data_IF_025472112621
#
_entry.id   IF_025472112621
#
_cell.length_a   1.000
_cell.length_b   1.000
_cell.length_c   1.000
_cell.angle_alpha   90.00
_cell.angle_beta   90.00
_cell.angle_gamma   90.00
#
_symmetry.space_group_name_H-M   'P 1'
#
loop_
_entity.id
_entity.type
_entity.pdbx_description
1 polymer ?
#
# COMPACT_ATOMS: atom_id res chain seq x y z
N UNK A 1 20.66 0.61 -14.82
CA UNK A 1 20.67 1.58 -14.80
C UNK A 1 19.86 1.91 -13.40
N UNK A 2 19.79 3.65 -12.92
CA UNK A 2 18.63 4.00 -11.81
C UNK A 2 17.69 4.40 -13.08
N UNK A 3 16.31 4.74 -12.82
CA UNK A 3 15.57 5.07 -13.26
C UNK A 3 15.46 6.80 -13.29
N UNK A 4 15.04 7.58 -14.15
CA UNK A 4 15.48 9.09 -13.55
C UNK A 4 14.33 9.59 -12.81
N UNK A 5 14.59 10.80 -12.09
CA UNK A 5 13.76 11.36 -11.37
C UNK A 5 12.31 11.29 -11.82
N UNK A 6 11.90 11.57 -13.07
CA UNK A 6 10.83 12.08 -13.06
C UNK A 6 10.41 10.65 -13.63
N UNK A 7 11.09 9.45 -14.04
CA UNK A 7 10.14 8.28 -14.00
C UNK A 7 10.36 7.41 -12.73
N UNK A 8 10.91 7.63 -11.54
CA UNK A 8 10.67 7.54 -9.97
C UNK A 8 9.41 7.85 -9.45
N UNK A 9 9.16 9.46 -10.27
CA UNK A 9 8.18 10.13 -9.88
C UNK A 9 6.48 9.36 -10.14
N UNK A 10 6.67 8.95 -11.58
CA UNK A 10 5.54 8.09 -12.31
C UNK A 10 5.15 6.83 -11.70
N UNK A 11 6.37 6.12 -11.30
CA UNK A 11 6.56 4.65 -10.63
C UNK A 11 5.63 5.19 -9.17
N UNK A 12 5.86 6.03 -8.53
CA UNK A 12 5.71 6.01 -6.85
C UNK A 12 3.96 6.64 -7.46
N UNK A 13 3.55 7.34 -8.64
CA UNK A 13 2.50 8.01 -8.53
C UNK A 13 1.40 6.77 -9.09
N UNK A 14 1.76 5.57 -9.92
CA UNK A 14 1.13 4.89 -10.21
C UNK A 14 1.51 3.70 -9.05
N UNK A 15 1.71 3.42 -8.22
CA UNK A 15 1.60 2.64 -6.70
C UNK A 15 0.42 3.32 -5.50
N UNK A 16 0.75 4.51 -6.07
CA UNK A 16 -0.58 5.24 -4.73
C UNK A 16 -1.84 5.51 -5.58
N UNK A 17 -1.89 5.68 -6.87
CA UNK A 17 -3.42 5.53 -7.44
C UNK A 17 -3.54 4.38 -7.80
N UNK A 18 -2.98 2.98 -7.38
CA UNK A 18 -3.31 1.58 -7.70
C UNK A 18 -3.98 1.25 -6.09
N UNK A 19 -3.64 1.98 -5.12
CA UNK A 19 -4.59 2.00 -3.63
C UNK A 19 -5.52 3.07 -3.52
N UNK A 20 -5.53 4.62 -3.77
CA UNK A 20 -6.50 5.36 -4.36
C UNK A 20 -7.54 4.95 -4.44
N UNK A 21 -7.19 4.25 -5.80
CA UNK A 21 -8.36 3.65 -6.96
C UNK A 21 -9.33 2.68 -6.19
N UNK A 22 -8.67 1.89 -5.15
CA UNK A 22 -9.50 0.44 -4.63
C UNK A 22 -10.19 1.13 -3.38
N UNK A 23 -9.58 2.25 -2.56
CA UNK A 23 -10.46 3.22 -1.32
C UNK A 23 -11.39 3.78 -2.37
N UNK A 24 -11.59 4.89 -3.24
CA UNK A 24 -12.87 5.51 -4.19
C UNK A 24 -13.55 4.30 -4.39
N UNK A 25 -13.26 2.81 -5.17
CA UNK A 25 -14.62 2.04 -5.74
C UNK A 25 -15.26 1.67 -4.57
N UNK A 26 -14.46 1.29 -3.48
CA UNK A 26 -14.81 1.11 -1.96
C UNK A 26 -15.91 1.91 -1.05
N UNK A 27 -14.97 3.48 -1.43
CA UNK A 27 -15.62 4.41 -0.58
C UNK A 27 -17.70 4.53 -1.60
N UNK A 28 -17.47 4.51 -2.85
CA UNK A 28 -18.33 4.97 -3.44
C UNK A 28 -19.67 3.85 -3.98
N UNK A 29 -19.09 2.38 -3.33
CA UNK A 29 -20.15 1.12 -3.33
C UNK A 29 -20.73 0.43 -1.73
N UNK A 30 -20.30 1.55 -1.07
CA UNK A 30 -20.78 1.55 0.44
C UNK A 30 -22.11 1.33 0.50
N UNK A 31 -23.04 0.51 0.82
CA UNK A 31 -25.03 0.78 1.62
C UNK A 31 -24.76 1.88 2.76
N UNK A 32 -25.91 1.84 3.53
CA UNK A 32 -26.44 2.74 4.40
C UNK A 32 -25.36 2.47 6.01
N UNK A 33 -24.94 1.32 5.58
CA UNK A 33 -24.48 0.86 7.33
C UNK A 33 -22.75 1.59 6.77
N UNK A 34 -22.31 2.28 5.68
CA UNK A 34 -20.91 2.12 5.06
C UNK A 34 -20.49 1.02 4.78
N UNK A 35 -20.92 -0.28 4.68
CA UNK A 35 -20.27 -1.29 4.29
C UNK A 35 -20.39 -1.62 2.45
N UNK A 36 -19.28 -1.46 2.11
CA UNK A 36 -19.14 -1.99 0.44
C UNK A 36 -18.79 -3.62 0.46
N UNK A 37 -19.84 -4.23 -0.48
CA UNK A 37 -19.91 -5.35 -0.25
C UNK A 37 -19.30 -5.46 -2.04
N UNK A 38 -18.66 -5.29 -2.58
CA UNK A 38 -18.25 -5.30 -4.19
C UNK A 38 -17.08 -6.58 -4.20
N UNK A 39 -16.86 -7.37 -4.84
CA UNK A 39 -15.49 -8.61 -4.73
C UNK A 39 -14.92 -7.90 -5.28
N UNK A 40 -13.72 -8.39 -4.77
CA UNK A 40 -12.43 -8.16 -5.35
C UNK A 40 -12.50 -8.69 -6.69
N UNK A 41 -13.09 -9.59 -7.23
CA UNK A 41 -12.60 -10.29 -8.75
C UNK A 41 -13.30 -8.50 -9.71
N UNK A 42 -14.76 -7.87 -9.00
CA UNK A 42 -15.32 -6.98 -9.78
C UNK A 42 -14.67 -5.82 -9.80
N UNK A 43 -13.19 -5.21 -8.73
CA UNK A 43 -12.60 -4.34 -8.88
C UNK A 43 -11.77 -4.56 -10.00
N UNK A 44 -11.77 -5.86 -9.72
CA UNK A 44 -10.37 -6.16 -10.64
C UNK A 44 -10.83 -6.01 -12.00
N UNK A 45 -11.73 -6.10 -12.56
CA UNK A 45 -12.59 -6.40 -13.80
C UNK A 45 -12.39 -4.76 -14.24
N UNK A 46 -12.93 -3.68 -13.38
CA UNK A 46 -13.06 -2.66 -13.29
C UNK A 46 -11.67 -1.86 -13.06
N UNK A 47 -10.66 -2.42 -12.40
CA UNK A 47 -9.23 -1.70 -12.43
C UNK A 47 -8.81 -1.83 -13.94
N UNK A 48 -9.03 -2.96 -14.76
CA UNK A 48 -8.02 -3.52 -15.98
C UNK A 48 -7.37 -4.33 -15.21
N UNK A 49 -6.62 -5.02 -13.59
CA UNK A 49 -5.99 -5.81 -13.38
C UNK A 49 -6.28 -6.95 -13.09
N UNK A 50 -5.33 -7.94 -12.39
CA UNK A 50 -5.78 -9.56 -12.05
C UNK A 50 -6.06 -8.98 -10.72
N UNK A 51 -6.74 -10.59 -10.29
CA UNK A 51 -7.75 -10.43 -8.59
C UNK A 51 -6.68 -10.72 -7.60
N UNK A 52 -5.50 -11.21 -8.42
CA UNK A 52 -4.29 -11.41 -6.93
C UNK A 52 -3.44 -9.99 -7.03
N UNK A 53 -3.22 -9.47 -7.75
CA UNK A 53 -3.42 -7.64 -7.45
C UNK A 53 -3.98 -6.72 -6.56
N UNK A 54 -5.54 -7.03 -7.30
CA UNK A 54 -6.40 -6.58 -5.72
C UNK A 54 -6.48 -7.09 -4.43
N UNK A 55 -6.07 -8.83 -4.74
CA UNK A 55 -5.83 -9.51 -3.08
C UNK A 55 -4.95 -9.14 -2.20
N UNK A 56 -3.93 -8.63 -2.84
CA UNK A 56 -2.40 -7.69 -2.40
C UNK A 56 -2.62 -6.45 -2.02
N UNK A 57 -3.30 -5.46 -2.78
CA UNK A 57 -4.26 -4.46 -2.20
C UNK A 57 -4.35 -4.19 -1.29
N UNK A 58 -5.69 -5.53 -0.90
CA UNK A 58 -6.37 -5.64 0.30
C UNK A 58 -6.04 -6.00 1.27
N UNK A 59 -5.15 -6.60 1.08
CA UNK A 59 -3.95 -7.47 2.26
C UNK A 59 -3.27 -6.48 2.67
N UNK A 60 -2.57 -5.52 2.13
CA UNK A 60 -1.95 -4.40 2.56
C UNK A 60 -2.91 -3.44 3.44
N UNK A 61 -3.93 -2.84 2.58
CA UNK A 61 -4.94 -1.73 3.41
C UNK A 61 -5.55 -2.36 4.61
N UNK A 62 -5.46 -3.52 4.68
CA UNK A 62 -6.34 -4.49 5.48
C UNK A 62 -5.15 -4.11 7.10
N UNK A 63 -3.44 -4.42 6.70
CA UNK A 63 -2.74 -4.73 7.51
C UNK A 63 -2.63 -3.28 8.31
N UNK A 64 -2.24 -2.16 6.92
CA UNK A 64 -2.14 -0.61 7.46
C UNK A 64 -3.09 0.24 7.80
N UNK A 65 -4.57 -0.66 8.23
CA UNK A 65 -5.69 0.14 8.92
C UNK A 65 -6.47 0.98 8.06
N UNK A 66 -6.03 1.31 6.80
CA UNK A 66 -6.98 2.23 5.79
C UNK A 66 -8.51 1.37 5.39
N UNK A 67 -8.60 0.46 5.51
CA UNK A 67 -9.91 -0.58 5.49
C UNK A 67 -9.80 -1.72 6.44
N UNK A 68 -10.90 -2.28 6.80
CA UNK A 68 -11.28 -2.96 7.77
C UNK A 68 -12.57 -4.21 6.97
N UNK A 69 -12.34 -5.26 7.70
CA UNK A 69 -13.68 -6.17 7.40
C UNK A 69 -14.39 -6.16 8.15
N UNK A 70 -15.81 -6.44 7.62
CA UNK A 70 -16.85 -6.06 8.35
C UNK A 70 -17.82 -7.13 8.80
N UNK A 71 -17.97 -8.26 7.96
CA UNK A 71 -18.43 -9.36 8.51
C UNK A 71 -17.80 -10.12 7.09
N UNK A 72 -18.59 -11.99 6.93
CA UNK A 72 -18.11 -12.70 6.36
C UNK A 72 -18.44 -12.07 4.45
N UNK A 73 -17.77 -12.72 3.87
CA UNK A 73 -17.12 -12.29 2.44
C UNK A 73 -17.73 -10.86 1.99
N UNK A 74 -16.92 -10.56 1.09
CA UNK A 74 -16.89 -9.28 0.22
C UNK A 74 -17.22 -7.96 1.08
N UNK A 75 -17.62 -8.14 2.74
CA UNK A 75 -17.59 -6.90 3.27
C UNK A 75 -16.11 -6.28 4.05
N UNK A 76 -16.26 -4.60 3.44
CA UNK A 76 -15.09 -3.60 3.80
C UNK A 76 -15.62 -2.63 4.18
N UNK A 77 -15.28 -1.87 5.08
CA UNK A 77 -15.08 -0.80 5.56
C UNK A 77 -13.92 0.11 5.64
N UNK A 78 -13.75 1.28 4.46
CA UNK A 78 -12.70 2.39 4.72
C UNK A 78 -13.05 3.53 6.13
N UNK A 79 -11.82 2.53 6.68
CA UNK A 79 -11.15 3.35 7.93
C UNK A 79 -10.68 4.67 7.80
N UNK A 80 -9.82 4.51 6.96
CA UNK A 80 -8.55 5.97 6.82
C UNK A 80 -8.54 5.74 5.07
N UNK A 81 -8.80 7.09 4.82
CA UNK A 81 -8.01 7.62 3.15
C UNK A 81 -6.98 8.45 3.06
N UNK A 82 -6.21 8.91 4.13
CA UNK A 82 -4.65 8.93 4.55
C UNK A 82 -3.67 8.03 4.44
N UNK A 83 -3.38 7.47 3.04
CA UNK A 83 -2.66 6.16 2.67
C UNK A 83 -1.13 6.67 2.61
N UNK A 84 -0.28 8.42 2.84
CA UNK A 84 0.77 8.69 3.76
C UNK A 84 0.89 7.75 5.15
N UNK A 85 -0.06 7.66 5.95
CA UNK A 85 0.23 7.03 6.87
C UNK A 85 -0.44 5.31 7.39
N UNK A 86 -1.54 5.17 6.62
CA UNK A 86 -2.42 3.84 5.89
C UNK A 86 -1.82 2.88 5.22
N UNK A 87 -0.78 3.35 4.79
CA UNK A 87 -0.54 2.18 3.28
C UNK A 87 1.00 1.93 3.53
N UNK A 88 1.50 0.92 2.33
CA UNK A 88 3.23 0.19 2.86
C UNK A 88 3.75 2.07 1.95
N UNK A 89 3.03 2.66 1.28
CA UNK A 89 3.63 3.68 0.34
C UNK A 89 3.92 4.78 1.77
N UNK A 90 3.33 5.09 2.62
CA UNK A 90 3.80 5.31 3.64
C UNK A 90 5.20 5.14 4.47
N UNK A 91 5.25 3.84 4.45
CA UNK A 91 6.39 2.80 5.64
C UNK A 91 7.87 2.90 4.60
N UNK A 92 7.13 3.32 2.80
CA UNK A 92 8.24 3.68 1.91
C UNK A 92 8.77 4.56 2.06
N UNK A 93 8.23 5.97 2.19
CA UNK A 93 8.86 6.88 2.71
C UNK A 93 9.35 7.37 3.74
N UNK A 94 8.69 7.07 5.06
CA UNK A 94 9.45 6.69 6.20
C UNK A 94 10.98 6.43 6.10
N UNK A 95 10.99 4.84 5.42
CA UNK A 95 12.38 4.15 5.43
C UNK A 95 13.57 5.20 4.58
N UNK A 96 12.87 5.00 3.68
CA UNK A 96 13.73 6.28 2.49
C UNK A 96 14.56 7.46 3.27
N UNK A 97 14.06 8.03 4.14
CA UNK A 97 13.76 9.29 5.07
C UNK A 97 14.59 8.47 6.08
N UNK A 98 14.83 7.15 6.58
CA UNK A 98 15.68 6.96 7.51
C UNK A 98 16.65 6.42 6.93
N UNK A 99 16.91 6.09 5.97
CA UNK A 99 18.35 5.64 5.36
C UNK A 99 19.18 6.95 4.83
N UNK A 100 18.23 8.26 4.61
CA UNK A 100 19.04 9.04 4.45
C UNK A 100 19.40 9.78 5.86
N UNK A 101 19.08 9.61 6.27
CA UNK A 101 19.98 10.21 8.06
C UNK A 101 20.45 9.11 8.81
N UNK A 102 20.60 8.17 7.85
CA UNK A 102 21.21 7.15 8.66
C UNK A 102 21.55 5.61 7.16
N UNK A 103 23.12 6.77 6.72
CA UNK A 103 23.08 5.48 5.46
C UNK A 103 24.16 3.74 5.96
N UNK A 104 24.35 4.13 7.07
CA UNK A 104 24.91 2.74 7.84
C UNK A 104 23.89 1.70 7.71
N UNK A 105 22.84 1.95 7.80
CA UNK A 105 22.01 0.70 8.42
C UNK A 105 21.39 0.10 6.94
N UNK A 106 21.62 0.70 6.00
CA UNK A 106 21.20 0.69 4.80
C UNK A 106 20.68 -0.88 4.37
N UNK A 107 22.48 -2.01 5.08
CA UNK A 107 21.98 -3.29 5.14
C UNK A 107 21.12 -3.94 5.69
N UNK A 108 21.10 -3.35 7.05
CA UNK A 108 20.53 -3.72 8.62
C UNK A 108 19.40 -3.96 8.56
N UNK A 109 18.17 -4.90 7.68
CA UNK A 109 16.66 -4.75 7.96
C UNK A 109 16.38 -4.79 9.27
N UNK A 110 16.67 -5.97 10.23
CA UNK A 110 16.26 -5.79 11.80
C UNK A 110 16.37 -4.37 12.16
N UNK A 111 17.65 -3.56 12.26
CA UNK A 111 17.86 -2.08 12.61
C UNK A 111 16.82 -1.14 11.67
N UNK A 112 16.49 -1.49 10.96
CA UNK A 112 15.16 -0.59 10.26
C UNK A 112 14.05 -0.61 10.32
N UNK A 113 13.54 -2.13 11.35
CA UNK A 113 12.86 -2.69 11.37
C UNK A 113 12.27 -2.20 12.73
N UNK A 114 13.34 -1.88 13.67
CA UNK A 114 12.88 -1.57 15.00
C UNK A 114 12.86 0.11 15.22
N UNK A 115 13.81 0.67 14.79
CA UNK A 115 13.73 2.20 14.18
C UNK A 115 12.42 2.75 13.52
N UNK A 116 11.91 1.58 12.94
CA UNK A 116 10.27 2.37 12.20
C UNK A 116 9.55 1.36 13.29
N UNK A 117 9.29 0.89 13.97
CA UNK A 117 8.18 0.19 14.62
C UNK A 117 7.81 -0.55 13.90
N UNK A 118 8.32 -1.42 13.11
CA UNK A 118 7.23 -2.66 12.17
C UNK A 118 8.27 -3.67 11.74
N UNK A 119 7.26 -4.87 11.31
CA UNK A 119 8.54 -5.72 11.18
C UNK A 119 9.15 -5.76 10.46
N UNK A 120 10.29 -6.95 10.40
CA UNK A 120 11.18 -7.38 9.26
C UNK A 120 10.51 -7.50 7.91
N UNK A 121 9.18 -8.00 7.91
CA UNK A 121 8.62 -8.29 6.57
C UNK A 121 7.49 -6.88 5.96
N UNK A 122 7.67 -6.00 6.71
CA UNK A 122 7.12 -4.74 6.11
C UNK A 122 8.26 -4.22 5.60
N UNK A 123 9.80 -3.79 6.17
CA UNK A 123 10.50 -3.81 5.61
C UNK A 123 11.10 -4.28 4.18
N UNK A 124 10.96 -5.58 4.26
CA UNK A 124 11.18 -6.16 3.15
C UNK A 124 10.06 -5.66 1.63
N UNK A 125 8.86 -5.63 2.24
CA UNK A 125 7.58 -5.38 1.25
C UNK A 125 8.32 -3.21 0.79
N UNK A 126 8.25 -2.69 1.61
CA UNK A 126 8.67 -1.12 1.29
C UNK A 126 10.06 -1.10 0.69
N UNK A 127 11.41 -2.35 1.02
CA UNK A 127 12.26 -2.48 -0.08
C UNK A 127 11.92 -2.61 -1.63
N UNK A 128 10.84 -3.90 -1.41
CA UNK A 128 10.30 -3.99 -2.90
C UNK A 128 9.73 -3.27 -3.24
N UNK A 129 8.83 -2.08 -3.21
CA UNK A 129 8.38 -0.67 -3.88
C UNK A 129 10.41 0.00 -3.88
N UNK A 130 11.04 -0.18 -3.28
CA UNK A 130 11.83 0.98 -3.71
C UNK A 130 12.29 0.19 -4.65
N UNK A 131 12.91 -0.87 -4.87
CA UNK A 131 13.39 -1.29 -6.19
C UNK A 131 12.65 -1.37 -7.58
N UNK A 132 11.06 -1.11 -7.24
CA UNK A 132 9.98 -1.36 -7.94
C UNK A 132 10.56 0.41 -8.59
N UNK A 133 10.38 1.42 -7.76
CA UNK A 133 10.59 2.96 -7.99
C UNK A 133 11.81 3.45 -9.13
N UNK A 134 12.73 2.26 -8.64
CA UNK A 134 14.10 2.39 -9.26
C UNK A 134 14.72 1.62 -11.01
N UNK A 135 13.35 0.73 -11.14
CA UNK A 135 13.05 0.25 -12.55
C UNK A 135 12.33 1.10 -13.25
#
# INVERSE_FOLDING_TARGET
MLASPEKQKENAQYLLDAYISVINILSSNKDSDGVSRISQTEIAKMLGVSQTAVAKRFKNLIKFEAIKKAGPRNAYIVINKDLLNHSPIGLLYKLMTLLQKQPDIVNDYYQQAEMLNVSYKDIQVARGYLTFLNT
#
